data_IF_213390074230
#
_entry.id   IF_213390074230
#
_cell.length_a   1.000
_cell.length_b   1.000
_cell.length_c   1.000
_cell.angle_alpha   90.00
_cell.angle_beta   90.00
_cell.angle_gamma   90.00
#
_symmetry.space_group_name_H-M   'P 1'
#
loop_
_entity.id
_entity.type
_entity.pdbx_description
1 polymer ?
#
# COMPACT_ATOMS: atom_id res chain seq x y z
N UNK A 1 9.31 -41.93 -47.04
CA UNK A 1 9.98 -41.38 -45.84
C UNK A 1 10.80 -41.16 -47.09
N UNK A 2 11.45 -39.93 -47.12
CA UNK A 2 11.75 -38.51 -48.01
C UNK A 2 10.50 -37.80 -49.34
N UNK A 3 10.71 -36.50 -49.13
CA UNK A 3 10.13 -35.49 -50.44
C UNK A 3 11.07 -34.68 -50.30
N UNK A 4 12.00 -34.55 -51.72
CA UNK A 4 13.55 -33.49 -51.31
C UNK A 4 12.84 -32.19 -51.98
N UNK A 5 13.04 -31.20 -50.85
CA UNK A 5 13.19 -30.11 -51.35
C UNK A 5 13.56 -29.75 -52.95
N UNK A 6 12.60 -28.82 -53.10
CA UNK A 6 13.14 -27.72 -54.45
C UNK A 6 12.35 -27.57 -55.54
N UNK A 7 11.66 -26.90 -55.30
CA UNK A 7 11.03 -26.00 -56.69
C UNK A 7 10.73 -24.69 -57.02
N UNK A 8 11.76 -23.82 -57.17
CA UNK A 8 11.34 -22.71 -58.29
C UNK A 8 11.00 -21.70 -57.51
N UNK A 9 11.74 -20.42 -56.85
CA UNK A 9 12.21 -19.30 -56.56
C UNK A 9 11.55 -18.79 -58.03
N UNK A 10 10.50 -18.00 -58.22
CA UNK A 10 10.32 -17.35 -59.52
C UNK A 10 10.66 -15.90 -59.42
N UNK A 11 11.18 -15.44 -59.78
CA UNK A 11 12.12 -14.21 -59.68
C UNK A 11 11.02 -12.98 -60.60
N UNK A 12 10.42 -12.68 -59.09
CA UNK A 12 9.97 -11.07 -59.76
C UNK A 12 10.62 -10.17 -59.12
N UNK A 13 10.96 -9.53 -60.23
CA UNK A 13 12.10 -8.24 -60.16
C UNK A 13 11.52 -7.07 -59.11
N UNK A 14 12.75 -6.52 -58.31
CA UNK A 14 12.50 -6.08 -57.29
C UNK A 14 12.23 -4.61 -57.79
N UNK A 15 11.02 -4.30 -57.34
CA UNK A 15 10.90 -2.42 -57.56
C UNK A 15 11.36 -1.81 -55.75
N UNK A 16 12.12 -0.45 -56.34
CA UNK A 16 13.25 0.37 -55.16
C UNK A 16 12.27 0.60 -53.94
N UNK A 17 12.32 0.03 -52.98
CA UNK A 17 11.90 0.45 -51.70
C UNK A 17 12.52 1.94 -51.73
N UNK A 18 11.45 3.03 -51.59
CA UNK A 18 11.77 4.35 -51.22
C UNK A 18 11.28 4.55 -49.35
N UNK A 19 12.54 5.01 -48.64
CA UNK A 19 12.59 5.01 -47.19
C UNK A 19 11.12 5.61 -47.07
N UNK A 20 10.65 5.77 -46.38
CA UNK A 20 9.32 6.36 -45.28
C UNK A 20 10.29 7.17 -44.14
N UNK A 21 9.48 8.18 -44.42
CA UNK A 21 9.72 9.35 -43.32
C UNK A 21 9.90 9.34 -41.83
N UNK A 22 10.60 9.85 -41.24
CA UNK A 22 11.09 10.14 -39.77
C UNK A 22 9.51 10.30 -39.23
N UNK A 23 9.19 9.61 -37.54
CA UNK A 23 8.10 10.11 -37.16
C UNK A 23 8.50 11.53 -36.31
N UNK A 24 7.57 12.46 -36.27
CA UNK A 24 7.71 13.63 -35.53
C UNK A 24 8.13 13.19 -33.90
N UNK A 25 9.12 13.84 -33.36
CA UNK A 25 9.39 13.96 -31.80
C UNK A 25 7.91 13.97 -31.45
N UNK A 26 7.68 13.55 -30.24
CA UNK A 26 6.54 13.44 -29.33
C UNK A 26 6.42 14.70 -28.36
N UNK A 27 5.81 15.37 -27.92
CA UNK A 27 5.76 16.57 -27.40
C UNK A 27 5.52 16.06 -26.08
N UNK A 28 6.53 16.76 -25.39
CA UNK A 28 6.61 16.48 -23.48
C UNK A 28 5.27 16.14 -23.01
N UNK A 29 4.99 15.40 -22.14
CA UNK A 29 4.01 15.57 -20.69
C UNK A 29 4.08 16.73 -20.06
N UNK A 30 3.19 17.49 -19.68
CA UNK A 30 3.47 18.27 -18.73
C UNK A 30 2.66 17.56 -17.35
N UNK A 31 3.56 17.94 -16.45
CA UNK A 31 3.08 16.84 -15.08
C UNK A 31 1.53 16.87 -14.64
N UNK A 32 0.99 16.37 -14.83
CA UNK A 32 -0.86 16.53 -13.93
C UNK A 32 -0.59 16.73 -12.67
N UNK A 33 -1.10 18.34 -12.45
CA UNK A 33 -1.47 18.38 -11.08
C UNK A 33 -2.06 17.54 -10.29
N UNK A 34 -1.59 17.09 -9.37
CA UNK A 34 -1.98 16.27 -8.23
C UNK A 34 -3.24 16.14 -7.47
N UNK A 35 -3.97 14.57 -8.11
CA UNK A 35 -5.60 14.50 -7.80
C UNK A 35 -5.10 14.85 -6.19
N UNK A 36 -5.82 16.10 -5.76
CA UNK A 36 -6.66 16.06 -4.98
C UNK A 36 -7.11 14.22 -3.71
N UNK A 37 -6.02 13.86 -3.12
CA UNK A 37 -6.90 12.40 -2.71
C UNK A 37 -8.14 12.71 -1.81
N UNK A 38 -9.44 12.60 -2.20
CA UNK A 38 -10.38 12.59 -1.40
C UNK A 38 -10.14 11.04 -0.43
N UNK A 39 -10.49 11.90 1.04
CA UNK A 39 -9.95 10.09 2.01
C UNK A 39 -11.18 9.48 1.76
N UNK A 40 -10.73 7.94 1.76
CA UNK A 40 -11.81 7.19 1.36
C UNK A 40 -12.32 6.80 2.94
N UNK A 41 -13.65 5.95 2.69
CA UNK A 41 -14.58 5.70 4.11
C UNK A 41 -13.78 5.16 5.05
N UNK A 42 -12.79 4.64 4.66
CA UNK A 42 -11.91 4.01 5.41
C UNK A 42 -11.06 4.46 6.01
N UNK A 43 -10.61 5.51 5.84
CA UNK A 43 -9.72 6.83 6.17
C UNK A 43 -10.61 7.78 7.45
N UNK A 44 -11.66 7.75 6.66
CA UNK A 44 -12.56 8.49 7.42
C UNK A 44 -13.48 7.73 9.15
N UNK A 45 -13.91 6.93 8.57
CA UNK A 45 -13.61 5.72 9.79
C UNK A 45 -12.51 5.84 10.80
N UNK A 46 -11.37 5.45 9.90
CA UNK A 46 -9.73 5.49 11.15
C UNK A 46 -9.37 6.65 11.43
N UNK A 47 -10.45 7.93 11.61
CA UNK A 47 -9.94 9.46 12.34
C UNK A 47 -9.86 9.43 13.65
N UNK A 48 -10.86 8.29 14.25
CA UNK A 48 -10.76 7.94 15.31
C UNK A 48 -10.82 6.64 15.69
N UNK A 49 -9.62 5.99 16.71
CA UNK A 49 -9.89 4.66 17.24
C UNK A 49 -11.26 4.29 18.19
N UNK A 50 -11.72 3.45 17.85
CA UNK A 50 -13.09 2.88 18.51
C UNK A 50 -13.04 2.54 20.09
N UNK A 51 -13.18 3.83 20.77
CA UNK A 51 -12.60 4.25 22.36
C UNK A 51 -14.31 3.88 23.13
N UNK A 52 -14.41 2.83 23.90
CA UNK A 52 -15.52 2.54 24.64
C UNK A 52 -15.63 3.64 25.69
N UNK A 53 -16.45 4.84 25.21
CA UNK A 53 -16.37 5.47 26.35
C UNK A 53 -17.03 4.92 27.80
N UNK A 54 -17.93 4.15 28.13
CA UNK A 54 -18.99 3.48 29.25
C UNK A 54 -17.89 2.54 30.12
N UNK A 55 -16.37 2.18 29.32
CA UNK A 55 -15.97 1.77 30.07
C UNK A 55 -14.95 2.71 30.55
N UNK A 56 -14.66 3.37 29.84
CA UNK A 56 -13.36 4.74 30.48
C UNK A 56 -14.29 5.50 31.72
N UNK A 57 -15.66 5.49 31.68
CA UNK A 57 -16.29 6.29 32.94
C UNK A 57 -16.28 5.51 33.82
N UNK A 58 -16.41 4.47 34.09
CA UNK A 58 -16.78 3.08 34.86
C UNK A 58 -15.10 2.64 35.69
N UNK A 59 -14.05 2.98 34.18
CA UNK A 59 -12.55 3.02 35.58
C UNK A 59 -11.98 3.95 36.12
N UNK A 60 -12.72 4.97 35.84
CA UNK A 60 -12.22 6.14 36.89
C UNK A 60 -13.12 6.69 37.35
N UNK A 61 -14.36 5.77 37.77
CA UNK A 61 -15.62 5.33 39.13
C UNK A 61 -14.84 4.84 39.98
N UNK A 62 -14.14 3.58 39.58
CA UNK A 62 -13.27 2.77 40.31
C UNK A 62 -12.05 2.77 41.29
N UNK A 63 -11.60 3.43 40.29
CA UNK A 63 -10.10 4.41 40.62
C UNK A 63 -10.80 5.74 42.00
N UNK A 64 -11.66 6.14 41.23
CA UNK A 64 -11.64 7.29 42.39
C UNK A 64 -12.37 6.87 43.71
N UNK A 65 -13.20 5.49 43.88
CA UNK A 65 -14.05 5.29 45.13
C UNK A 65 -12.87 4.07 45.42
N UNK A 66 -11.04 4.28 45.11
CA UNK A 66 -10.31 3.15 45.50
C UNK A 66 -10.74 1.65 45.48
N UNK A 67 -11.66 1.37 44.49
CA UNK A 67 -12.02 -0.04 44.80
C UNK A 67 -11.35 -0.57 43.13
N UNK A 68 -10.05 -0.10 42.46
CA UNK A 68 -9.65 -0.45 41.72
C UNK A 68 -8.47 -1.42 41.95
N UNK A 69 -8.93 -2.79 41.39
CA UNK A 69 -7.78 -4.29 41.99
C UNK A 69 -6.65 -3.69 41.23
N UNK A 70 -5.55 -3.41 42.49
CA UNK A 70 -4.74 -3.71 41.90
C UNK A 70 -3.95 -4.91 42.23
N UNK A 71 -2.99 -5.75 41.20
CA UNK A 71 -2.54 -6.70 41.60
C UNK A 71 -1.09 -6.31 41.41
N UNK A 72 0.07 -7.24 41.87
CA UNK A 72 1.33 -6.84 41.47
C UNK A 72 1.80 -7.53 40.39
N UNK A 73 0.93 -8.50 39.88
CA UNK A 73 1.48 -9.71 39.05
C UNK A 73 0.84 -8.85 37.99
N UNK A 74 -0.66 -8.11 38.13
CA UNK A 74 -1.03 -7.50 36.72
C UNK A 74 -0.41 -6.23 36.15
N UNK A 75 0.37 -5.52 37.17
CA UNK A 75 1.23 -4.38 37.24
C UNK A 75 2.20 -4.69 36.42
N UNK A 76 3.24 -6.31 36.62
CA UNK A 76 4.28 -6.66 36.15
C UNK A 76 4.29 -6.89 34.60
N UNK A 77 3.13 -7.75 34.35
CA UNK A 77 2.33 -7.99 33.21
C UNK A 77 1.99 -6.67 32.37
N UNK A 78 1.68 -5.34 32.71
CA UNK A 78 1.35 -4.49 31.95
C UNK A 78 3.03 -3.93 31.62
N UNK A 79 3.78 -3.95 32.80
CA UNK A 79 5.09 -3.10 32.09
C UNK A 79 6.10 -3.53 31.47
N UNK A 80 5.71 -5.47 31.11
CA UNK A 80 6.28 -6.25 30.07
C UNK A 80 5.76 -6.28 28.88
N UNK A 81 4.52 -5.94 28.60
CA UNK A 81 3.99 -5.39 27.68
C UNK A 81 4.11 -4.17 26.93
N UNK A 82 4.00 -3.30 27.85
CA UNK A 82 4.16 -1.81 27.44
C UNK A 82 6.27 -1.93 26.68
N UNK A 83 6.85 -2.30 27.61
CA UNK A 83 8.39 -2.18 27.07
C UNK A 83 8.18 -3.58 25.60
N UNK A 84 7.71 -4.43 25.33
CA UNK A 84 7.67 -4.87 24.04
C UNK A 84 7.33 -4.36 23.39
N UNK A 85 6.05 -3.49 23.57
CA UNK A 85 5.13 -2.80 22.49
C UNK A 85 6.11 -1.66 22.25
N UNK A 86 6.75 -0.75 23.04
CA UNK A 86 8.38 0.04 22.48
C UNK A 86 9.00 -0.63 21.88
N UNK A 87 9.81 -1.28 21.95
CA UNK A 87 10.55 -2.41 21.14
C UNK A 87 10.26 -3.01 19.83
N UNK A 88 9.02 -3.15 19.90
CA UNK A 88 8.63 -3.17 18.41
C UNK A 88 8.19 -2.18 17.52
N UNK A 89 8.34 -0.83 18.16
CA UNK A 89 7.55 0.55 17.35
C UNK A 89 9.14 1.36 17.10
N UNK A 90 9.86 0.94 17.81
CA UNK A 90 11.16 1.38 17.38
C UNK A 90 12.14 1.05 15.53
N UNK A 91 11.79 1.67 14.86
CA UNK A 91 12.09 2.08 13.63
C UNK A 91 13.73 1.76 14.13
N UNK A 92 14.51 1.17 13.23
CA UNK A 92 15.71 1.37 13.01
C UNK A 92 16.24 2.61 12.47
#
# INVERSE_FOLDING_TARGET
MVDSIGSKLSTNKVAGVTRVATPAAAASVTKQPGTAQVPTVAAQLAASAPVDMDRVARIKQAVASGNFPLSPTTIADTLIAARYEWMSHDKA
#
